data_IF_193887407121
#
_entry.id   IF_193887407121
#
_cell.length_a   1.000
_cell.length_b   1.000
_cell.length_c   1.000
_cell.angle_alpha   90.00
_cell.angle_beta   90.00
_cell.angle_gamma   90.00
#
_symmetry.space_group_name_H-M   'P 1'
#
loop_
_entity.id
_entity.type
_entity.pdbx_description
1 polymer ?
#
# COMPACT_ATOMS: atom_id res chain seq x y z
N UNK A 1 -5.03 17.03 4.97
CA UNK A 1 -4.45 15.37 4.23
C UNK A 1 -5.06 15.72 2.98
N UNK A 2 -4.25 15.89 2.36
CA UNK A 2 -4.41 15.67 0.77
C UNK A 2 -5.65 14.42 0.37
N UNK A 3 -6.34 14.61 -0.71
CA UNK A 3 -7.54 13.66 -0.99
C UNK A 3 -7.01 12.29 -1.36
N UNK A 4 -5.85 12.21 -2.16
CA UNK A 4 -5.47 11.34 -3.00
C UNK A 4 -4.42 10.45 -1.96
N UNK A 5 -3.62 11.43 -1.03
CA UNK A 5 -2.85 10.67 0.19
C UNK A 5 -3.83 9.96 1.49
N UNK A 6 -5.29 10.53 1.12
CA UNK A 6 -6.21 9.71 2.14
C UNK A 6 -6.89 8.07 1.42
N UNK A 7 -6.93 8.33 -0.20
CA UNK A 7 -7.46 7.14 -1.11
C UNK A 7 -5.99 6.42 -0.91
N UNK A 8 -4.96 6.74 -1.28
CA UNK A 8 -3.62 5.59 -1.15
C UNK A 8 -3.85 4.90 0.73
N UNK A 9 -4.20 5.58 1.81
CA UNK A 9 -3.81 4.88 3.08
C UNK A 9 -4.99 4.03 2.92
N UNK A 10 -6.30 4.32 2.26
CA UNK A 10 -7.45 3.14 2.45
C UNK A 10 -6.88 2.12 1.19
N UNK A 11 -7.06 2.20 0.63
CA UNK A 11 -5.88 1.21 -0.57
C UNK A 11 -5.36 0.32 0.12
N UNK A 12 -4.10 0.94 0.73
CA UNK A 12 -2.73 0.35 1.54
C UNK A 12 -3.55 -0.51 2.53
N UNK A 13 -4.45 -0.29 3.01
CA UNK A 13 -5.32 -0.34 4.43
C UNK A 13 -6.28 -1.86 3.72
N UNK A 14 -6.78 -1.86 3.08
CA UNK A 14 -7.75 -2.48 2.05
C UNK A 14 -6.74 -4.14 1.66
N UNK A 15 -5.33 -4.04 1.00
CA UNK A 15 -4.28 -4.51 0.79
C UNK A 15 -3.95 -5.22 1.70
N UNK A 16 -3.80 -5.10 2.94
CA UNK A 16 -3.30 -5.09 3.89
C UNK A 16 -3.83 -6.51 4.53
N UNK A 17 -5.30 -5.76 4.41
CA UNK A 17 -6.70 -7.11 4.96
C UNK A 17 -6.32 -8.11 4.00
N UNK A 18 -6.29 -7.79 2.82
CA UNK A 18 -6.72 -8.89 2.04
C UNK A 18 -4.97 -9.43 2.24
N UNK A 19 -4.08 -9.19 2.29
CA UNK A 19 -2.95 -10.14 2.26
C UNK A 19 -2.78 -10.78 3.80
N UNK A 20 -3.41 -10.47 4.79
CA UNK A 20 -3.36 -11.45 5.79
C UNK A 20 -4.56 -11.77 5.58
N UNK A 21 -5.75 -12.19 4.96
CA UNK A 21 -6.79 -12.95 5.32
C UNK A 21 -6.90 -13.83 4.29
N UNK A 22 -6.75 -13.89 2.84
CA UNK A 22 -6.58 -14.18 1.52
C UNK A 22 -5.36 -15.50 1.68
N UNK A 23 -6.44 -16.77 1.12
CA UNK A 23 -5.45 -18.03 0.99
C UNK A 23 -4.95 -18.13 -0.29
N UNK A 24 -5.76 -17.52 -1.56
CA UNK A 24 -5.78 -17.86 -2.97
C UNK A 24 -4.33 -16.76 -3.04
N UNK A 25 -3.67 -17.50 -4.73
CA UNK A 25 -1.73 -17.21 -4.48
C UNK A 25 -2.63 -16.03 -5.73
N UNK A 26 -3.17 -16.01 -6.30
CA UNK A 26 -3.54 -14.64 -7.47
C UNK A 26 -4.32 -13.85 -6.55
N UNK A 27 -5.10 -13.50 -5.64
CA UNK A 27 -5.42 -12.66 -4.51
C UNK A 27 -4.32 -11.92 -3.68
N UNK A 28 -3.53 -12.78 -3.27
CA UNK A 28 -2.15 -12.34 -3.06
C UNK A 28 -1.27 -11.11 -3.82
N UNK A 29 -1.58 -11.79 -5.01
CA UNK A 29 -0.52 -11.08 -6.34
C UNK A 29 -1.34 -9.72 -6.12
N UNK A 30 -2.13 -9.83 -6.37
CA UNK A 30 -3.20 -8.75 -6.51
C UNK A 30 -3.23 -7.60 -5.54
N UNK A 31 -3.02 -7.61 -3.94
CA UNK A 31 -2.85 -7.29 -2.98
C UNK A 31 -1.60 -6.17 -3.09
N UNK A 32 -0.58 -7.45 -3.36
CA UNK A 32 0.62 -6.75 -3.52
C UNK A 32 1.02 -5.44 -4.27
N UNK A 33 0.47 -6.12 -5.40
CA UNK A 33 -0.11 -4.64 -6.55
C UNK A 33 -0.72 -3.24 -6.27
N UNK A 34 -1.95 -3.65 -5.21
CA UNK A 34 -2.06 -2.88 -4.52
C UNK A 34 -1.44 -2.11 -3.68
N UNK A 35 -0.70 -2.60 -3.05
CA UNK A 35 0.12 -2.13 -2.03
C UNK A 35 0.90 -1.30 -2.76
N UNK A 36 1.61 -1.44 -3.67
CA UNK A 36 2.54 -0.92 -4.46
C UNK A 36 2.23 0.65 -5.15
N UNK A 37 0.75 0.20 -5.37
CA UNK A 37 -0.08 1.41 -6.21
C UNK A 37 0.03 2.18 -4.55
N UNK A 38 -0.65 1.95 -3.68
CA UNK A 38 -0.32 2.83 -2.86
C UNK A 38 0.48 3.70 -2.38
N UNK A 39 1.73 2.71 -1.98
CA UNK A 39 3.20 3.49 -1.75
C UNK A 39 3.46 4.07 -2.54
N UNK A 40 3.24 4.26 -4.22
CA UNK A 40 3.55 4.91 -5.60
C UNK A 40 2.58 6.31 -5.22
N UNK A 41 1.49 6.18 -4.60
CA UNK A 41 1.18 7.16 -4.57
C UNK A 41 0.95 8.39 -3.36
N UNK A 42 1.61 7.64 -2.15
CA UNK A 42 2.03 8.26 -1.17
C UNK A 42 3.11 8.92 -1.27
N UNK A 43 4.46 8.22 -2.00
CA UNK A 43 5.98 8.98 -2.31
C UNK A 43 5.70 10.17 -2.72
N UNK A 44 4.67 10.33 -4.45
CA UNK A 44 5.16 11.10 -5.07
C UNK A 44 3.63 12.66 -4.19
N UNK A 45 2.38 12.44 -3.28
CA UNK A 45 1.95 13.04 -2.43
C UNK A 45 2.51 13.54 -1.01
N UNK A 46 3.59 13.08 -1.20
CA UNK A 46 4.41 13.77 0.61
C UNK A 46 6.20 13.97 0.04
N UNK A 47 6.33 13.86 -1.19
CA UNK A 47 7.83 14.05 -1.90
C UNK A 47 8.75 13.48 -0.66
N UNK A 48 8.17 12.01 -0.19
CA UNK A 48 9.37 11.35 0.33
C UNK A 48 9.59 10.37 -0.85
N UNK A 49 11.30 9.91 -0.17
CA UNK A 49 11.89 8.86 -1.54
C UNK A 49 10.62 7.34 -1.44
N UNK A 50 10.67 6.84 -2.49
CA UNK A 50 9.76 5.90 -2.47
C UNK A 50 10.06 4.40 -1.68
N UNK A 51 11.55 4.55 -1.62
CA UNK A 51 11.94 3.36 -0.84
C UNK A 51 11.62 3.58 0.43
N UNK A 52 11.90 4.75 1.40
CA UNK A 52 11.41 5.11 2.26
C UNK A 52 9.76 4.59 3.24
N UNK A 53 8.68 4.99 1.80
CA UNK A 53 6.97 4.99 2.40
C UNK A 53 7.60 3.59 1.98
N UNK A 54 7.82 2.46 0.80
CA UNK A 54 7.93 1.22 0.85
C UNK A 54 8.47 0.54 2.50
N UNK A 55 9.37 1.15 3.08
CA UNK A 55 10.15 0.53 4.41
C UNK A 55 9.13 0.75 5.56
N UNK A 56 8.54 1.93 5.53
CA UNK A 56 7.50 2.30 6.35
C UNK A 56 6.31 1.12 6.59
N UNK A 57 5.72 0.65 5.04
CA UNK A 57 4.26 -0.05 4.32
C UNK A 57 4.71 -1.18 4.73
N UNK A 58 5.52 -1.77 4.59
CA UNK A 58 6.08 -2.84 4.42
C UNK A 58 6.59 -3.40 5.67
N UNK A 59 7.41 -2.88 6.71
CA UNK A 59 7.58 -3.11 7.78
C UNK A 59 6.75 -3.42 8.86
N UNK A 60 5.28 -2.66 8.78
CA UNK A 60 4.29 -3.52 9.39
C UNK A 60 4.06 -4.92 9.53
N UNK A 61 4.70 -5.86 10.39
CA UNK A 61 4.06 -7.16 10.60
C UNK A 61 3.84 -7.10 12.30
#
# INVERSE_FOLDING_TARGET
MNKLLKWATEIDSIAQAGLTYSKDVYDIDRFNQLKNIAADIISESTNLELHKVKEVLFEER
#
